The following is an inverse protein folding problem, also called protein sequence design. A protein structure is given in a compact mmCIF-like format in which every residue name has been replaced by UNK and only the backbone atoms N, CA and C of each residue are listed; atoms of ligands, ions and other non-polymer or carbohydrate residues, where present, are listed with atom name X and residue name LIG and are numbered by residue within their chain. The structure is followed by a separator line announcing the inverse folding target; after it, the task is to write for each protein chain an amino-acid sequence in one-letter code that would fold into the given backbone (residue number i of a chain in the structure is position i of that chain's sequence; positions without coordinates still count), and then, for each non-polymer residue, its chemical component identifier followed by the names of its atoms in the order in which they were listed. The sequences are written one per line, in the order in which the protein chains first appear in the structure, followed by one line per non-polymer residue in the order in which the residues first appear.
data_IF_111283395888
#
_entry.id   IF_111283395888
#
_cell.length_a   1.000
_cell.length_b   1.000
_cell.length_c   1.000
_cell.angle_alpha   90.00
_cell.angle_beta   90.00
_cell.angle_gamma   90.00
#
_symmetry.space_group_name_H-M   'P 1'
#
loop_
_entity.id
_entity.type
_entity.pdbx_description
1 polymer ?
#
# COMPACT_ATOMS: atom_id res chain seq x y z
N UNK A 1 1.50 -0.73 36.47
CA UNK A 1 0.77 -1.21 35.54
C UNK A 1 1.19 -0.43 34.05
N UNK A 2 1.32 -1.30 32.94
CA UNK A 2 1.63 -0.85 31.77
C UNK A 2 0.45 -0.62 30.95
N UNK A 3 0.39 0.54 30.07
CA UNK A 3 -0.90 0.28 29.22
C UNK A 3 -0.28 -0.57 28.11
N UNK A 4 -1.26 -1.23 27.91
CA UNK A 4 -1.20 -2.44 26.78
C UNK A 4 -2.09 -1.62 25.67
N UNK A 5 -0.85 -1.80 24.47
CA UNK A 5 -1.85 -0.33 23.50
C UNK A 5 -2.12 -1.59 22.35
N UNK A 6 -3.15 -2.26 22.40
CA UNK A 6 -3.64 -2.92 21.56
C UNK A 6 -3.31 -2.50 19.96
N UNK A 7 -1.94 -3.11 19.47
CA UNK A 7 -2.03 -3.32 17.64
C UNK A 7 -2.73 -4.35 17.16
N UNK A 8 -4.08 -3.59 16.22
CA UNK A 8 -4.83 -4.22 15.53
C UNK A 8 -4.26 -4.57 14.49
N UNK A 9 -4.03 -5.53 14.60
CA UNK A 9 -3.40 -6.13 13.01
C UNK A 9 -4.20 -6.54 12.33
N UNK A 10 -4.45 -5.68 11.37
CA UNK A 10 -5.85 -5.81 9.96
C UNK A 10 -5.14 -6.57 9.37
N UNK A 11 -5.97 -8.10 9.16
CA UNK A 11 -5.69 -8.96 8.56
C UNK A 11 -6.10 -8.81 6.71
N UNK A 12 -4.66 -8.78 5.94
CA UNK A 12 -5.10 -8.17 4.85
C UNK A 12 -5.69 -9.68 4.68
N UNK A 13 -6.67 -9.75 3.10
CA UNK A 13 -6.83 -10.79 2.30
C UNK A 13 -5.97 -10.82 1.75
N UNK A 14 -5.21 -11.87 1.71
CA UNK A 14 -4.07 -12.50 1.16
C UNK A 14 -4.96 -13.17 0.31
N UNK A 15 -5.59 -12.99 -1.22
CA UNK A 15 -5.87 -13.88 -1.91
C UNK A 15 -4.83 -14.12 -2.95
N UNK A 16 -4.95 -15.77 -1.87
CA UNK A 16 -3.58 -16.75 -2.74
C UNK A 16 -4.26 -17.37 -3.55
N UNK A 17 -3.67 -17.71 -4.93
CA UNK A 17 -4.59 -18.78 -6.21
C UNK A 17 -4.82 -20.20 -5.24
N UNK A 18 -4.77 -20.22 -4.10
CA UNK A 18 -5.42 -21.49 -3.57
C UNK A 18 -6.76 -21.10 -3.57
N UNK A 19 -7.52 -20.29 -3.30
CA UNK A 19 -9.21 -19.85 -3.24
C UNK A 19 -9.84 -20.92 -4.29
N UNK A 20 -9.41 -21.23 -5.58
CA UNK A 20 -9.38 -21.79 -6.96
C UNK A 20 -9.67 -23.30 -6.50
N UNK A 21 -8.89 -23.78 -5.71
CA UNK A 21 -8.72 -25.19 -5.60
C UNK A 21 -9.63 -25.90 -4.91
N UNK A 22 -10.41 -25.17 -3.52
CA UNK A 22 -11.21 -25.64 -2.40
C UNK A 22 -12.14 -26.30 -2.97
N UNK A 23 -12.33 -27.29 -1.83
CA UNK A 23 -13.19 -28.48 -2.26
C UNK A 23 -14.60 -27.85 -1.76
N UNK A 24 -15.49 -28.08 -2.25
CA UNK A 24 -17.10 -27.42 -1.80
C UNK A 24 -17.63 -27.40 -0.71
N UNK A 25 -17.55 -26.20 0.10
CA UNK A 25 -18.14 -26.58 1.57
C UNK A 25 -19.48 -27.29 1.63
N UNK A 26 -19.08 -28.02 2.44
CA UNK A 26 -20.57 -29.01 2.90
C UNK A 26 -21.03 -27.96 3.82
N UNK A 27 -22.35 -28.10 3.84
CA UNK A 27 -23.49 -27.89 5.01
C UNK A 27 -23.32 -28.85 5.63
N UNK A 28 -23.02 -29.38 6.95
CA UNK A 28 -23.81 -30.47 8.42
C UNK A 28 -24.70 -30.35 7.95
N UNK A 29 -25.59 -31.55 8.12
CA UNK A 29 -26.73 -31.83 7.57
C UNK A 29 -28.10 -31.19 8.71
N UNK A 30 -27.16 -30.67 10.14
CA UNK A 30 -27.51 -29.74 10.96
C UNK A 30 -27.92 -28.63 11.14
N UNK A 31 -27.62 -27.91 9.77
CA UNK A 31 -27.25 -26.88 9.58
C UNK A 31 -28.32 -26.20 8.51
N UNK A 32 -28.38 -27.17 7.39
CA UNK A 32 -29.44 -27.22 6.26
C UNK A 32 -30.65 -27.22 6.95
N UNK A 33 -31.17 -28.15 7.98
CA UNK A 33 -32.80 -28.39 8.99
C UNK A 33 -32.88 -26.63 9.13
N UNK A 34 -32.38 -26.39 9.55
CA UNK A 34 -32.14 -24.64 10.01
C UNK A 34 -32.25 -23.57 9.46
N UNK A 35 -32.69 -24.19 7.45
CA UNK A 35 -32.11 -23.20 6.98
C UNK A 35 -30.94 -22.78 6.58
N UNK A 36 -29.53 -22.92 6.96
CA UNK A 36 -28.51 -22.16 6.81
C UNK A 36 -27.87 -23.10 5.37
N UNK A 37 -27.31 -22.17 4.69
CA UNK A 37 -26.37 -22.60 3.51
C UNK A 37 -25.00 -22.03 3.40
N UNK A 38 -23.76 -22.88 2.86
CA UNK A 38 -22.79 -22.14 2.76
C UNK A 38 -22.26 -20.91 2.13
N UNK A 39 -22.17 -19.57 2.67
CA UNK A 39 -22.10 -18.20 2.34
C UNK A 39 -20.60 -18.22 2.04
N UNK A 40 -20.47 -19.02 0.42
CA UNK A 40 -19.30 -19.27 -0.44
C UNK A 40 -19.60 -18.55 -1.81
N UNK A 41 -19.44 -16.98 -1.70
CA UNK A 41 -19.39 -16.38 -3.16
C UNK A 41 -18.09 -16.72 -3.66
N UNK A 42 -18.22 -17.12 -5.30
CA UNK A 42 -16.96 -16.97 -6.06
C UNK A 42 -15.76 -16.30 -6.03
N UNK A 43 -14.41 -17.01 -5.72
CA UNK A 43 -14.10 -16.02 -5.48
C UNK A 43 -13.14 -14.50 -6.52
N UNK A 44 -13.53 -15.18 -7.76
CA UNK A 44 -13.45 -13.95 -9.05
C UNK A 44 -14.69 -13.86 -9.67
N UNK A 45 -16.00 -13.66 -8.91
CA UNK A 45 -17.02 -13.23 -9.99
C UNK A 45 -17.31 -11.78 -9.88
N UNK A 46 -17.16 -11.57 -10.59
CA UNK A 46 -17.91 -9.77 -11.09
C UNK A 46 -18.73 -9.98 -11.65
N UNK A 47 -19.66 -10.64 -11.77
CA UNK A 47 -21.13 -11.12 -12.76
C UNK A 47 -22.28 -9.81 -12.02
N UNK A 48 -23.09 -8.89 -12.64
CA UNK A 48 -24.16 -8.40 -12.16
C UNK A 48 -25.16 -9.29 -11.61
N UNK A 49 -25.35 -8.77 -10.06
CA UNK A 49 -26.40 -10.34 -9.52
C UNK A 49 -27.25 -8.55 -8.88
N UNK A 50 -28.25 -9.06 -7.87
CA UNK A 50 -28.80 -8.50 -6.79
C UNK A 50 -28.01 -7.88 -5.45
N UNK A 51 -26.42 -8.36 -5.65
CA UNK A 51 -25.51 -7.33 -4.51
C UNK A 51 -24.30 -7.22 -5.30
N UNK A 52 -25.15 -6.37 -6.68
CA UNK A 52 -23.94 -5.96 -7.69
C UNK A 52 -24.24 -3.91 -6.87
N UNK A 53 -23.35 -3.23 -6.25
CA UNK A 53 -23.48 -2.13 -5.88
C UNK A 53 -22.34 -1.41 -6.75
N UNK A 54 -21.62 -1.80 -7.99
CA UNK A 54 -20.94 -1.04 -8.46
C UNK A 54 -21.28 0.09 -9.22
N UNK A 55 -23.04 0.66 -9.58
CA UNK A 55 -23.70 1.77 -9.60
C UNK A 55 -23.46 2.68 -8.51
N UNK A 56 -22.95 2.26 -7.46
CA UNK A 56 -22.63 3.50 -6.41
C UNK A 56 -21.50 4.31 -6.85
N UNK A 57 -20.45 3.55 -7.43
CA UNK A 57 -19.04 4.55 -8.29
C UNK A 57 -19.81 5.23 -9.73
N UNK A 58 -18.91 5.97 -9.29
CA UNK A 58 -19.11 7.48 -10.88
C UNK A 58 -17.90 7.04 -11.34
N UNK A 59 -17.62 6.52 -12.68
CA UNK A 59 -16.60 5.98 -13.24
C UNK A 59 -16.39 6.91 -14.49
N UNK A 60 -15.28 7.18 -14.71
CA UNK A 60 -13.93 6.45 -14.14
C UNK A 60 -13.68 7.32 -12.74
N UNK A 61 -13.12 6.94 -11.77
CA UNK A 61 -12.57 7.50 -10.56
C UNK A 61 -11.99 8.53 -11.65
N UNK A 62 -12.53 9.96 -10.40
CA UNK A 62 -11.05 11.78 -11.22
C UNK A 62 -11.64 12.17 -12.08
N UNK A 63 -13.20 11.38 -12.66
CA UNK A 63 -13.64 12.22 -14.59
C UNK A 63 -14.02 13.25 -13.86
N UNK A 64 -14.61 13.89 -12.58
CA UNK A 64 -14.74 15.55 -12.37
C UNK A 64 -13.58 16.47 -11.74
N UNK A 65 -11.97 15.15 -11.87
CA UNK A 65 -10.84 16.09 -11.33
C UNK A 65 -10.56 15.35 -10.16
N UNK A 66 -9.51 16.24 -9.67
CA UNK A 66 -9.10 15.64 -8.41
C UNK A 66 -10.13 15.73 -7.09
N UNK A 67 -9.68 14.77 -5.94
CA UNK A 67 -10.40 14.75 -4.80
C UNK A 67 -9.94 16.46 -4.26
N UNK A 68 -10.83 16.85 -3.02
CA UNK A 68 -9.97 18.13 -2.39
C UNK A 68 -10.65 17.42 -1.44
N UNK A 69 -9.93 18.54 -0.14
CA UNK A 69 -10.74 18.32 1.20
C UNK A 69 -11.71 19.66 1.01
N UNK A 70 -13.08 19.81 1.40
CA UNK A 70 -13.93 20.88 2.11
C UNK A 70 -14.35 21.29 3.30
N UNK A 71 -14.15 21.14 4.03
CA UNK A 71 -14.21 21.34 5.55
C UNK A 71 -14.00 19.74 6.16
N UNK A 72 -14.74 19.00 6.82
CA UNK A 72 -14.60 17.93 7.44
C UNK A 72 -14.94 16.49 6.08
N UNK A 73 -15.09 17.35 5.20
CA UNK A 73 -15.64 16.36 3.66
C UNK A 73 -14.60 16.00 2.76
N UNK A 74 -14.40 14.88 2.42
CA UNK A 74 -14.14 15.01 0.64
C UNK A 74 -14.98 15.32 0.03
N UNK A 75 -14.40 15.88 -1.15
CA UNK A 75 -15.51 16.55 -2.33
C UNK A 75 -14.49 15.97 -3.69
N UNK A 76 -15.53 15.45 -4.62
CA UNK A 76 -15.18 15.72 -6.30
C UNK A 76 -14.14 16.79 -6.64
N UNK A 77 -13.81 16.87 -8.03
CA UNK A 77 -13.45 18.47 -8.68
C UNK A 77 -14.81 18.88 -9.18
N UNK A 78 -15.86 18.98 -8.77
CA UNK A 78 -16.83 19.19 -9.05
C UNK A 78 -17.66 19.77 -8.03
N UNK A 79 -16.93 19.51 -6.71
CA UNK A 79 -17.26 19.71 -5.36
C UNK A 79 -18.61 19.00 -4.75
N UNK A 80 -18.88 17.79 -5.36
CA UNK A 80 -19.99 17.01 -5.15
C UNK A 80 -19.06 15.82 -3.88
N UNK A 81 -20.28 15.74 -2.42
CA UNK A 81 -19.30 15.10 -1.44
C UNK A 81 -19.22 13.98 -2.20
N UNK A 82 -17.92 13.27 -1.55
CA UNK A 82 -17.43 11.53 -1.54
C UNK A 82 -17.11 10.97 -0.11
N UNK A 83 -17.47 9.93 -0.30
CA UNK A 83 -17.00 9.19 1.12
C UNK A 83 -16.44 8.01 0.68
N UNK A 84 -15.57 7.48 0.83
CA UNK A 84 -14.58 6.53 0.72
C UNK A 84 -15.16 4.90 1.43
N UNK A 85 -15.29 4.23 0.93
CA UNK A 85 -15.57 3.10 1.18
C UNK A 85 -14.51 1.93 0.65
N UNK A 86 -13.41 1.83 1.36
CA UNK A 86 -12.08 1.61 0.73
C UNK A 86 -11.60 0.14 1.50
N UNK A 87 -10.63 -0.57 0.71
CA UNK A 87 -9.87 -1.69 1.21
C UNK A 87 -8.77 -1.83 1.22
N UNK A 88 -7.77 -2.67 2.07
CA UNK A 88 -6.19 -2.45 1.51
C UNK A 88 -6.21 -3.70 0.76
N UNK A 89 -5.14 -3.46 -0.70
CA UNK A 89 -4.19 -4.54 -1.31
C UNK A 89 -2.55 -4.50 -0.34
N UNK A 90 -2.62 -5.54 -0.35
CA UNK A 90 -1.19 -5.69 0.55
C UNK A 90 -0.10 -6.30 -0.41
N UNK A 91 1.09 -6.46 -0.43
CA UNK A 91 2.09 -7.14 -1.31
C UNK A 91 2.24 -7.37 -2.30
N UNK A 92 2.29 -9.07 -2.57
CA UNK A 92 1.72 -9.15 -4.57
C UNK A 92 0.24 -9.01 -4.74
N UNK A 93 -0.66 -8.39 -3.98
CA UNK A 93 -2.19 -8.36 -4.30
C UNK A 93 -2.33 -6.86 -4.76
N UNK A 94 -0.81 -5.85 -4.98
CA UNK A 94 -1.43 -4.75 -5.81
C UNK A 94 -0.76 -5.41 -7.31
N UNK A 95 0.05 -6.51 -7.81
CA UNK A 95 0.30 -7.05 -8.92
C UNK A 95 -0.34 -8.17 -9.41
N UNK A 96 -1.90 -8.14 -9.82
CA UNK A 96 -2.15 -9.37 -9.72
C UNK A 96 -1.90 -9.34 -11.63
N UNK A 97 -2.26 -10.60 -11.60
CA UNK A 97 -1.75 -11.25 -13.34
C UNK A 97 -2.82 -10.47 -14.17
N UNK A 98 -2.48 -9.94 -15.45
CA UNK A 98 -3.23 -9.00 -16.66
C UNK A 98 -4.36 -9.55 -16.54
N UNK A 99 -4.60 -11.19 -16.21
CA UNK A 99 -5.50 -12.08 -16.97
C UNK A 99 -6.94 -11.95 -15.88
N UNK A 100 -6.31 -11.38 -14.42
CA UNK A 100 -7.42 -11.81 -13.18
C UNK A 100 -7.58 -10.60 -13.10
N UNK A 101 -6.83 -9.62 -13.06
CA UNK A 101 -7.17 -8.06 -13.04
C UNK A 101 -8.13 -7.11 -12.64
N UNK A 102 -8.63 -7.55 -13.92
CA UNK A 102 -10.57 -6.84 -14.07
C UNK A 102 -11.20 -7.19 -13.55
N UNK A 103 -11.15 -8.78 -13.32
CA UNK A 103 -12.58 -9.77 -12.44
C UNK A 103 -12.23 -9.27 -11.02
N UNK A 104 -10.97 -9.06 -10.36
CA UNK A 104 -10.51 -8.35 -9.04
C UNK A 104 -11.29 -6.87 -8.81
N UNK A 105 -11.32 -6.28 -9.79
CA UNK A 105 -11.39 -4.89 -10.03
C UNK A 105 -12.56 -5.00 -10.28
N UNK A 106 -13.62 -6.03 -10.91
CA UNK A 106 -15.14 -5.77 -10.74
C UNK A 106 -15.54 -6.07 -9.75
N UNK A 107 -15.12 -7.30 -9.37
CA UNK A 107 -15.97 -7.80 -7.80
C UNK A 107 -15.44 -6.57 -6.67
N UNK A 108 -14.71 -5.88 -6.65
CA UNK A 108 -14.68 -5.03 -5.55
C UNK A 108 -15.36 -3.88 -5.90
N UNK A 109 -16.00 -3.06 -7.35
CA UNK A 109 -16.49 -2.53 -7.64
C UNK A 109 -18.00 -2.97 -6.96
N UNK A 110 -18.17 -4.38 -7.30
CA UNK A 110 -19.65 -5.28 -7.04
C UNK A 110 -19.84 -5.32 -5.80
N UNK A 111 -19.03 -5.28 -4.80
CA UNK A 111 -19.44 -4.75 -3.34
C UNK A 111 -18.79 -3.56 -2.81
N UNK A 112 -19.34 -2.65 -3.81
CA UNK A 112 -19.40 -1.10 -3.52
C UNK A 112 -18.24 -0.38 -2.91
N UNK A 113 -16.95 -0.98 -3.04
CA UNK A 113 -15.47 -0.58 -2.54
C UNK A 113 -15.53 0.51 -3.99
N UNK A 114 -14.71 1.66 -3.67
CA UNK A 114 -14.76 2.86 -4.39
C UNK A 114 -13.38 3.40 -3.88
N UNK A 115 -12.57 2.68 -3.18
CA UNK A 115 -10.77 3.34 -3.11
C UNK A 115 -10.00 1.95 -2.48
N UNK A 116 -9.07 2.12 -2.64
CA UNK A 116 -7.82 0.68 -2.79
C UNK A 116 -6.31 1.49 -2.20
N UNK A 117 -6.06 1.28 -0.70
CA UNK A 117 -4.86 1.40 -0.36
C UNK A 117 -3.84 0.83 -0.80
N UNK A 118 -3.16 0.80 -1.64
CA UNK A 118 -1.79 0.08 -1.81
C UNK A 118 -0.52 0.44 -1.20
N UNK A 119 -0.39 -1.28 -0.28
CA UNK A 119 0.14 -1.00 0.54
C UNK A 119 1.08 -2.07 0.54
N UNK A 120 2.65 -2.07 1.31
CA UNK A 120 3.79 -3.07 1.69
C UNK A 120 4.27 -3.17 0.44
N UNK A 121 3.82 -2.83 -1.00
CA UNK A 121 4.31 -3.20 -2.16
C UNK A 121 5.55 -2.80 -2.58
N UNK A 122 6.21 -2.01 -1.99
CA UNK A 122 7.87 -1.28 -1.62
C UNK A 122 8.35 -2.06 -0.63
N UNK A 123 7.63 -3.29 -0.07
CA UNK A 123 8.81 -4.30 0.66
C UNK A 123 9.21 -4.75 0.45
N UNK A 124 9.52 -5.79 -1.00
CA UNK A 124 9.42 -7.28 -1.42
C UNK A 124 10.25 -6.90 -2.48
N UNK A 125 10.98 -8.05 -3.43
CA UNK A 125 11.40 -8.05 -4.93
C UNK A 125 10.31 -8.44 -5.36
N UNK A 126 10.02 -8.46 -6.86
CA UNK A 126 9.36 -9.72 -7.45
C UNK A 126 9.65 -10.77 -7.46
N UNK A 127 8.77 -11.57 -7.22
CA UNK A 127 7.18 -11.28 -7.58
C UNK A 127 6.07 -10.64 -6.39
N UNK A 128 6.56 -10.88 -5.19
CA UNK A 128 5.96 -10.11 -4.18
C UNK A 128 5.77 -8.28 -3.88
N UNK A 129 6.56 -7.78 -4.61
CA UNK A 129 6.95 -6.43 -4.67
C UNK A 129 7.24 -5.79 -5.50
N UNK A 130 7.94 -4.59 -5.61
CA UNK A 130 8.18 -3.73 -7.15
C UNK A 130 9.40 -3.89 -7.82
N UNK A 131 10.21 -4.17 -6.66
CA UNK A 131 11.66 -4.42 -6.92
C UNK A 131 12.10 -5.18 -7.46
N UNK A 132 13.43 -4.95 -8.48
CA UNK A 132 14.28 -6.21 -9.09
C UNK A 132 14.70 -7.01 -8.65
N UNK A 133 14.45 -8.60 -8.67
CA UNK A 133 15.44 -9.53 -8.03
C UNK A 133 16.97 -9.87 -9.02
N UNK A 134 18.03 -10.43 -8.34
CA UNK A 134 19.12 -10.12 -8.88
C UNK A 134 18.85 -11.45 -9.80
N UNK A 135 18.09 -12.61 -9.21
CA UNK A 135 18.02 -13.91 -10.23
C UNK A 135 16.93 -13.92 -9.83
N UNK A 136 15.64 -15.19 -10.51
CA UNK A 136 14.60 -15.75 -10.14
C UNK A 136 14.64 -16.14 -9.24
N UNK A 137 13.79 -15.96 -7.84
CA UNK A 137 13.90 -17.10 -6.71
C UNK A 137 15.19 -16.52 -5.71
N UNK A 138 15.66 -15.40 -5.90
CA UNK A 138 16.50 -14.58 -5.20
C UNK A 138 15.75 -13.33 -4.62
N UNK A 139 16.99 -12.61 -3.35
CA UNK A 139 16.69 -11.57 -2.74
C UNK A 139 16.71 -10.08 -3.98
N UNK A 140 16.61 -9.03 -3.18
CA UNK A 140 16.38 -7.97 -4.19
C UNK A 140 18.22 -8.17 -5.06
N UNK A 141 18.23 -6.92 -5.98
CA UNK A 141 19.82 -6.14 -6.30
C UNK A 141 20.49 -6.17 -5.37
N UNK A 142 21.89 -6.20 -5.15
CA UNK A 142 22.85 -6.07 -4.41
C UNK A 142 22.05 -4.01 -4.32
N UNK A 143 22.35 -3.34 -5.35
CA UNK A 143 21.71 -2.28 -5.33
C UNK A 143 20.08 -1.81 -5.59
N UNK A 144 18.91 -2.21 -4.63
CA UNK A 144 17.67 -2.27 -4.59
C UNK A 144 17.29 -0.64 -4.69
N UNK A 145 17.31 -0.26 -6.05
CA UNK A 145 16.81 0.93 -6.76
C UNK A 145 16.06 1.26 -7.89
N UNK A 146 16.24 -0.43 -8.89
CA UNK A 146 16.04 -1.08 -10.21
C UNK A 146 14.41 -1.52 -9.52
N UNK A 147 13.37 -0.90 -10.12
CA UNK A 147 12.03 -1.20 -10.39
C UNK A 147 11.92 -2.18 -11.13
N UNK A 148 11.28 -3.42 -11.11
CA UNK A 148 11.19 -4.08 -11.91
C UNK A 148 9.96 -4.20 -12.75
N UNK A 149 10.19 -4.53 -14.20
CA UNK A 149 9.51 -3.67 -15.37
C UNK A 149 8.16 -4.28 -15.45
N UNK A 150 8.29 -5.44 -15.27
CA UNK A 150 6.68 -6.69 -15.39
C UNK A 150 5.89 -6.53 -13.72
N UNK A 151 6.34 -5.87 -12.93
CA UNK A 151 5.22 -5.67 -12.06
C UNK A 151 5.18 -4.25 -12.17
N UNK A 152 5.97 -3.04 -12.40
CA UNK A 152 5.16 -2.01 -12.43
C UNK A 152 4.59 -2.11 -13.69
N UNK A 153 4.46 -2.40 -14.49
CA UNK A 153 3.39 -2.85 -15.94
C UNK A 153 2.38 -3.45 -15.11
N UNK A 154 2.49 -4.58 -14.07
CA UNK A 154 1.14 -5.30 -13.39
C UNK A 154 0.22 -4.21 -12.86
N UNK A 155 1.46 -3.21 -11.98
CA UNK A 155 0.93 -2.14 -10.72
C UNK A 155 -0.59 -1.57 -12.16
N UNK A 156 0.27 -0.50 -12.71
CA UNK A 156 -0.22 0.13 -13.95
C UNK A 156 -1.57 -0.36 -14.62
N UNK A 157 -1.30 -1.69 -14.96
CA UNK A 157 -2.47 -2.20 -15.63
C UNK A 157 -3.44 -2.38 -14.69
N UNK A 158 -3.20 -2.54 -13.19
CA UNK A 158 -4.70 -3.18 -11.94
C UNK A 158 -5.32 -1.73 -11.58
N UNK A 159 -4.05 -0.94 -11.52
CA UNK A 159 -4.66 0.77 -11.28
C UNK A 159 -5.70 1.31 -12.31
N UNK A 160 -5.22 1.15 -13.60
CA UNK A 160 -6.37 1.41 -14.78
C UNK A 160 -7.41 0.42 -14.61
N UNK A 161 -7.59 -0.73 -14.32
CA UNK A 161 -8.77 -1.24 -14.42
C UNK A 161 -9.91 -0.78 -13.05
N UNK A 162 -8.55 -0.76 -11.78
CA UNK A 162 -9.79 0.16 -10.67
C UNK A 162 -10.03 1.64 -10.76
N UNK A 163 -9.42 2.38 -11.58
CA UNK A 163 -9.82 4.03 -11.84
C UNK A 163 -11.13 3.34 -12.85
N UNK A 164 -11.23 2.50 -14.22
CA UNK A 164 -12.23 2.26 -15.33
C UNK A 164 -13.32 2.38 -14.33
N UNK A 165 -13.33 1.61 -12.81
CA UNK A 165 -14.82 0.95 -12.17
C UNK A 165 -14.90 1.97 -11.30
N UNK A 166 -14.30 3.36 -10.97
CA UNK A 166 -14.63 4.30 -10.16
C UNK A 166 -14.16 4.28 -8.44
N UNK A 167 -12.69 3.30 -8.58
CA UNK A 167 -12.06 3.13 -7.23
C UNK A 167 -10.70 3.86 -7.58
N UNK A 168 -10.99 4.67 -6.57
CA UNK A 168 -9.74 5.40 -6.16
C UNK A 168 -8.38 4.77 -5.62
N UNK A 169 -7.38 5.29 -6.16
CA UNK A 169 -5.81 4.93 -5.46
C UNK A 169 -5.60 5.81 -4.57
N UNK A 170 -5.18 4.84 -3.52
CA UNK A 170 -4.15 5.83 -2.26
C UNK A 170 -2.89 5.09 -2.03
N UNK A 171 -1.78 5.66 -2.98
CA UNK A 171 -0.50 5.01 -2.93
C UNK A 171 0.18 5.68 -1.41
N UNK A 172 0.97 4.04 -0.85
CA UNK A 172 2.10 4.21 0.43
C UNK A 172 3.39 4.54 -0.14
N UNK A 173 3.92 5.96 0.03
CA UNK A 173 5.34 5.87 -0.37
C UNK A 173 6.79 5.48 0.34
N UNK A 174 6.45 4.67 1.56
CA UNK A 174 7.15 4.32 2.42
C UNK A 174 6.44 3.56 3.22
N UNK A 175 6.74 2.04 3.13
CA UNK A 175 6.22 1.19 4.64
C UNK A 175 7.28 0.53 4.69
N UNK A 176 7.72 -0.37 3.71
CA UNK A 176 8.45 -1.65 4.60
C UNK A 176 9.98 -1.93 3.33
N UNK A 177 10.04 -0.98 2.77
CA UNK A 177 11.35 -0.80 2.09
C UNK A 177 12.47 -0.35 3.14
N UNK A 178 13.49 -1.56 3.24
CA UNK A 178 14.63 -1.32 3.83
C UNK A 178 16.01 -1.57 2.71
N UNK A 179 16.30 0.07 3.11
CA UNK A 179 17.89 0.57 2.77
C UNK A 179 18.90 -0.65 3.03
N UNK A 180 19.93 -0.56 2.40
CA UNK A 180 20.88 -1.65 2.14
C UNK A 180 22.48 -1.34 2.58
N UNK A 181 23.66 -1.72 3.32
CA UNK A 181 25.10 -1.11 3.09
C UNK A 181 25.37 -0.43 1.95
N UNK A 182 25.22 -1.15 0.49
CA UNK A 182 25.34 -0.93 -0.64
C UNK A 182 24.73 0.47 -1.07
N UNK A 183 24.30 0.59 -0.34
CA UNK A 183 23.76 2.21 -0.72
C UNK A 183 23.85 3.41 -0.10
N UNK A 184 25.19 2.74 0.80
CA UNK A 184 25.67 4.07 1.74
C UNK A 184 25.33 4.40 2.80
N UNK A 185 24.78 3.47 3.39
CA UNK A 185 24.10 3.27 4.52
C UNK A 185 24.88 2.23 5.46
N UNK A 186 25.69 3.11 6.39
CA UNK A 186 26.57 2.15 7.65
C UNK A 186 25.47 1.48 8.55
N UNK A 187 25.75 -0.04 8.78
CA UNK A 187 25.61 -0.74 9.73
C UNK A 187 23.98 -0.88 9.36
N UNK A 188 23.09 -1.20 8.08
CA UNK A 188 22.42 -0.72 7.80
C UNK A 188 21.59 -2.58 8.27
N UNK A 189 22.16 -3.60 8.64
CA UNK A 189 21.56 -4.67 9.27
C UNK A 189 21.29 -4.89 10.65
N UNK A 190 21.46 -3.32 11.60
CA UNK A 190 21.63 -3.11 12.79
C UNK A 190 20.27 -2.16 13.07
N UNK A 191 19.77 -1.38 11.71
CA UNK A 191 19.19 -0.41 11.99
C UNK A 191 17.62 -1.03 12.44
N UNK A 192 16.10 -0.28 12.89
CA UNK A 192 15.03 -0.45 13.04
C UNK A 192 14.31 -1.32 12.28
N UNK A 193 13.32 -2.61 12.29
CA UNK A 193 12.65 -2.64 11.35
C UNK A 193 12.34 -1.73 9.99
N UNK A 194 11.94 -1.66 8.87
CA UNK A 194 11.78 -1.30 7.37
C UNK A 194 12.12 0.19 7.73
N UNK A 195 12.93 0.57 8.50
CA UNK A 195 14.11 1.53 8.72
C UNK A 195 12.45 2.58 9.20
N UNK A 196 11.66 2.03 10.28
CA UNK A 196 11.09 3.00 11.17
C UNK A 196 11.80 4.14 12.00
N UNK A 197 11.11 5.54 11.39
CA UNK A 197 11.96 6.45 11.97
C UNK A 197 13.02 7.17 12.10
N UNK A 198 13.50 6.64 10.71
CA UNK A 198 14.93 6.71 10.47
C UNK A 198 15.15 7.78 9.08
N UNK A 199 14.15 8.51 8.54
CA UNK A 199 13.36 9.73 8.01
C UNK A 199 14.09 10.47 8.88
N UNK A 200 13.43 10.92 10.15
CA UNK A 200 13.57 11.61 11.05
C UNK A 200 15.24 11.69 11.89
N UNK A 201 16.01 10.68 11.32
CA UNK A 201 17.59 10.61 12.11
C UNK A 201 18.08 11.48 11.40
N UNK A 202 18.30 10.71 9.71
CA UNK A 202 19.22 10.76 9.00
C UNK A 202 18.69 11.02 7.35
N UNK A 203 19.38 12.17 6.67
CA UNK A 203 18.70 12.61 5.54
C UNK A 203 18.99 11.40 4.60
N UNK A 204 19.74 10.76 4.90
CA UNK A 204 19.52 9.73 3.22
C UNK A 204 18.57 8.56 3.10
N UNK A 205 18.07 8.81 4.39
CA UNK A 205 16.62 7.83 4.45
C UNK A 205 15.80 8.52 3.83
N UNK A 206 15.52 9.80 4.28
CA UNK A 206 14.65 11.00 3.85
C UNK A 206 14.96 11.33 2.18
N UNK A 207 15.90 11.30 1.74
CA UNK A 207 16.85 11.38 0.87
C UNK A 207 16.36 10.25 -0.21
N UNK A 208 16.63 8.59 -0.32
CA UNK A 208 16.21 7.43 -0.83
C UNK A 208 14.61 7.60 -1.15
N UNK A 209 13.40 8.07 0.38
CA UNK A 209 12.05 7.93 -0.08
C UNK A 209 11.39 8.84 -0.73
N UNK A 210 12.17 10.08 -0.80
CA UNK A 210 11.83 11.58 -2.07
C UNK A 210 12.44 10.35 -3.18
N UNK A 211 13.34 10.11 -3.70
CA UNK A 211 14.10 9.74 -4.81
C UNK A 211 13.21 8.25 -5.46
N UNK A 212 12.37 7.36 -4.80
CA UNK A 212 11.41 6.88 -4.91
C UNK A 212 9.87 7.43 -5.18
N UNK A 213 9.53 7.89 -4.21
CA UNK A 213 8.36 9.00 -4.28
C UNK A 213 8.44 9.82 -5.67
N UNK A 214 9.71 10.00 -6.12
CA UNK A 214 9.64 10.75 -7.43
C UNK A 214 9.61 10.05 -8.64
N UNK A 215 10.22 8.94 -8.69
CA UNK A 215 9.85 8.43 -9.47
C UNK A 215 8.89 7.51 -9.79
N UNK A 216 7.62 7.10 -8.80
CA UNK A 216 6.72 6.62 -8.97
C UNK A 216 5.69 7.74 -9.11
N UNK A 217 5.62 8.63 -8.68
CA UNK A 217 4.40 10.20 -9.40
C UNK A 217 4.83 10.62 -10.74
N UNK A 218 6.03 10.40 -11.14
CA UNK A 218 6.39 10.62 -12.43
C UNK A 218 5.86 9.86 -13.62
N UNK A 219 6.04 8.88 -13.03
CA UNK A 219 5.91 7.07 -13.97
C UNK A 219 4.64 7.55 -14.50
N UNK A 220 4.29 7.64 -15.72
CA UNK A 220 3.60 7.58 -17.05
C UNK A 220 3.07 6.49 -17.16
N UNK A 221 1.57 6.15 -16.98
CA UNK A 221 1.36 4.71 -16.43
C UNK A 221 0.63 4.82 -18.08
N UNK A 222 1.04 3.98 -18.80
CA UNK A 222 0.99 3.44 -20.41
C UNK A 222 -0.58 3.03 -20.51
N UNK A 223 -1.83 2.89 -19.62
CA UNK A 223 -3.11 2.57 -19.57
C UNK A 223 -4.21 3.64 -19.39
N UNK A 224 -3.58 4.52 -18.42
CA UNK A 224 -4.52 5.56 -18.49
C UNK A 224 -3.44 6.83 -19.19
N UNK A 225 -2.67 6.81 -19.56
CA UNK A 225 -1.60 7.98 -20.24
C UNK A 225 -1.17 9.00 -19.69
N UNK A 226 -1.21 8.98 -18.07
CA UNK A 226 -0.88 10.11 -17.08
C UNK A 226 0.07 9.70 -16.26
N UNK A 227 0.76 10.46 -15.96
CA UNK A 227 1.72 10.39 -14.65
C UNK A 227 0.73 10.22 -13.59
N UNK A 228 1.44 9.56 -12.12
CA UNK A 228 0.19 9.15 -11.50
C UNK A 228 0.30 10.46 -10.77
N UNK A 229 1.34 11.48 -10.87
CA UNK A 229 0.53 12.88 -10.17
C UNK A 229 0.09 13.23 -10.61
N UNK A 230 -0.58 13.13 -11.92
CA UNK A 230 -1.40 14.02 -12.82
C UNK A 230 -3.02 13.20 -13.13
N UNK A 231 -3.22 12.10 -12.37
CA UNK A 231 -3.65 11.23 -12.70
C UNK A 231 -5.13 11.50 -11.34
N UNK A 232 -6.15 11.73 -11.72
CA UNK A 232 -7.40 12.34 -10.43
C UNK A 232 -7.76 11.24 -9.74
N UNK A 233 -8.01 10.01 -10.81
CA UNK A 233 -8.04 8.90 -9.75
C UNK A 233 -7.43 8.57 -8.74
N UNK A 234 -6.28 9.34 -8.66
CA UNK A 234 -5.09 8.54 -7.06
C UNK A 234 -5.63 9.87 -6.21
N UNK A 235 -6.73 9.57 -5.21
CA UNK A 235 -7.11 10.61 -4.25
C UNK A 235 -6.15 10.49 -3.14
N UNK A 236 -5.36 9.80 -2.78
CA UNK A 236 -4.14 10.00 -1.57
C UNK A 236 -2.99 9.51 -1.36
N UNK A 237 -1.93 10.60 -1.00
CA UNK A 237 -0.30 9.80 -1.16
C UNK A 237 -0.23 9.53 0.29
N UNK A 238 0.01 8.48 0.93
CA UNK A 238 0.85 8.49 2.54
C UNK A 238 2.57 8.51 2.37
N UNK A 239 3.00 9.29 2.75
CA UNK A 239 4.56 9.89 2.39
C UNK A 239 4.97 8.63 3.38
N UNK A 240 4.70 8.56 4.53
CA UNK A 240 5.26 7.32 5.22
C UNK A 240 4.52 6.81 6.51
N UNK A 241 4.54 5.59 6.50
CA UNK A 241 3.58 4.34 7.39
C UNK A 241 3.37 4.41 8.55
N UNK A 242 3.27 4.69 9.52
CA UNK A 242 3.39 4.55 10.92
C UNK A 242 5.06 4.45 11.41
N UNK A 243 5.24 5.80 10.86
CA UNK A 243 6.79 6.24 11.01
C UNK A 243 7.04 6.74 12.50
N UNK A 244 7.54 6.60 13.55
CA UNK A 244 7.78 7.11 14.49
C UNK A 244 9.12 6.82 15.59
N UNK A 245 10.18 8.37 15.84
CA UNK A 245 10.88 7.88 16.98
C UNK A 245 9.93 8.17 18.58
N UNK A 246 8.92 8.14 18.67
CA UNK A 246 8.51 8.47 19.39
C UNK A 246 8.44 6.64 20.20
N UNK A 247 7.37 5.84 19.00
CA UNK A 247 7.37 4.27 19.35
C UNK A 247 9.07 3.43 19.62
N UNK A 248 9.80 3.98 18.88
CA UNK A 248 11.57 3.66 19.01
C UNK A 248 11.78 3.83 20.22
N UNK A 249 11.24 4.83 21.07
CA UNK A 249 11.72 5.42 22.41
C UNK A 249 11.13 4.53 23.42
N UNK A 250 9.72 4.46 23.53
CA UNK A 250 9.19 3.53 24.00
C UNK A 250 9.21 2.32 24.36
N UNK A 251 9.74 1.53 22.92
CA UNK A 251 10.05 -0.24 22.59
C UNK A 251 11.55 -0.47 23.37
N UNK A 252 12.41 0.49 23.23
CA UNK A 252 13.92 1.03 23.48
C UNK A 252 14.96 0.40 22.27
N UNK A 253 14.07 0.77 21.10
CA UNK A 253 15.13 0.14 19.46
C UNK A 253 15.40 1.62 19.47
N UNK A 254 15.26 2.84 19.70
CA UNK A 254 15.80 3.98 19.70
C UNK A 254 17.69 4.44 20.33
N UNK A 255 17.19 3.70 21.53
CA UNK A 255 18.77 2.97 22.42
C UNK A 255 19.60 2.68 21.56
N UNK A 256 19.17 1.98 20.77
CA UNK A 256 20.17 0.53 20.33
C UNK A 256 20.85 1.02 18.94
N UNK A 257 20.13 2.75 18.38
CA UNK A 257 20.89 3.16 16.82
C UNK A 257 22.12 2.77 16.99
N UNK A 258 22.98 1.98 15.82
CA UNK A 258 24.12 2.20 15.81
C UNK A 258 24.81 3.70 15.37
N UNK A 259 26.23 3.82 15.49
CA UNK A 259 26.85 5.45 15.30
C UNK A 259 26.80 4.77 13.38
N UNK A 260 26.82 5.81 12.67
CA UNK A 260 26.39 7.26 13.12
C UNK A 260 24.90 7.66 13.68
N UNK A 261 24.10 6.97 13.31
CA UNK A 261 22.79 7.70 13.73
C UNK A 261 22.19 8.26 15.16
N UNK A 262 22.88 7.22 16.09
CA UNK A 262 22.71 7.69 17.28
C UNK A 262 23.27 8.94 17.55
N UNK A 263 24.69 9.29 17.11
CA UNK A 263 25.57 10.48 17.33
C UNK A 263 24.71 11.76 16.66
N UNK A 264 24.18 11.50 15.01
CA UNK A 264 22.92 12.45 14.45
C UNK A 264 21.84 12.68 15.40
N UNK A 265 21.32 11.56 15.90
CA UNK A 265 20.25 11.75 16.85
C UNK A 265 20.48 13.10 18.04
N UNK A 266 21.62 12.45 18.89
CA UNK A 266 22.06 13.32 19.42
C UNK A 266 22.51 15.20 19.64
N UNK A 267 22.96 15.02 18.23
CA UNK A 267 23.20 16.44 18.38
C UNK A 267 22.55 17.28 17.56
N UNK A 268 21.44 16.90 17.03
CA UNK A 268 19.77 17.52 16.22
C UNK A 268 19.44 17.84 17.94
N UNK A 269 19.33 16.79 18.48
CA UNK A 269 18.64 17.59 19.84
C UNK A 269 19.51 18.55 20.89
N UNK A 270 20.57 18.28 21.10
CA UNK A 270 21.37 19.35 21.20
C UNK A 270 21.43 20.56 20.85
N UNK A 271 21.37 20.75 19.54
CA UNK A 271 20.96 21.74 18.47
C UNK A 271 19.70 22.48 18.35
N UNK A 272 18.52 21.58 19.11
CA UNK A 272 17.26 21.79 19.42
C UNK A 272 17.14 22.86 20.47
N UNK A 273 17.98 21.88 21.42
CA UNK A 273 17.84 22.59 22.70
C UNK A 273 18.41 23.82 23.13
N UNK A 274 19.69 24.07 22.53
CA UNK A 274 20.14 25.39 22.52
C UNK A 274 19.44 26.64 21.53
N UNK A 275 18.28 26.38 20.58
CA UNK A 275 17.74 27.06 20.15
C UNK A 275 16.88 27.22 20.96
N UNK A 276 16.08 26.56 21.65
CA UNK A 276 14.95 26.88 22.65
C UNK A 276 15.21 27.21 23.89
N UNK A 277 15.81 26.79 24.73
CA UNK A 277 16.19 27.55 25.91
C UNK A 277 17.39 28.72 25.73
#
# INVERSE_FOLDING_TARGET
MRPLFYLMALLGLAVTVRAQTAPPLSTPSSLGTQGMFPFSPPALDDSTNIFDLSYLNEKPAGTKGFVRVSGENFVDGAGKKLRFWGVNLNFEGVFPDKEVAPKIAGRLAKFGFNAVRMHHFDGNAAPRGIWKVAAIGSTRLKLPREVDADQLDRLDFFVSELIKRGIYIDFNLHVARKVVEGEGVANAALLPDKDKGMGAVDAGFEKANIEFAKFLLNHVNPYTTRAYKAEPGVCALEVDNESSLLSGWLDGSLAKLPNPYAENLRLGWNDWLLRKY
#
